data_IF_394801482121
#
_entry.id   IF_394801482121
#
_cell.length_a   1.000
_cell.length_b   1.000
_cell.length_c   1.000
_cell.angle_alpha   90.00
_cell.angle_beta   90.00
_cell.angle_gamma   90.00
#
_symmetry.space_group_name_H-M   'P 1'
#
loop_
_entity.id
_entity.type
_entity.pdbx_description
1 polymer ?
#
# COMPACT_ATOMS: atom_id res chain seq x y z
N UNK A 1 24.23 0.24 -31.40
CA UNK A 1 24.69 0.31 -30.78
C UNK A 1 23.73 1.52 -29.67
N UNK A 2 22.28 0.65 -30.00
CA UNK A 2 21.71 1.11 -28.93
C UNK A 2 20.47 0.04 -28.57
N UNK A 3 20.68 -1.10 -27.76
CA UNK A 3 19.78 -1.63 -26.82
C UNK A 3 20.66 -1.94 -25.19
N UNK A 4 21.65 -1.79 -24.88
CA UNK A 4 22.07 -3.03 -24.00
C UNK A 4 21.90 -2.23 -22.93
N UNK A 5 21.73 -0.83 -22.65
CA UNK A 5 21.51 -0.29 -21.42
C UNK A 5 20.10 -0.61 -21.31
N UNK A 6 19.06 -0.73 -22.06
CA UNK A 6 17.35 -0.71 -21.81
C UNK A 6 17.29 -2.09 -20.80
N UNK A 7 17.83 -3.20 -21.65
CA UNK A 7 17.90 -4.88 -20.87
C UNK A 7 18.66 -4.14 -19.46
N UNK A 8 19.32 -4.07 -19.18
CA UNK A 8 19.74 -3.77 -17.98
C UNK A 8 18.65 -3.26 -16.56
N UNK A 9 18.36 -1.52 -17.20
CA UNK A 9 17.65 -1.37 -16.68
C UNK A 9 16.47 -2.13 -16.07
N UNK A 10 15.92 -3.17 -17.38
CA UNK A 10 14.47 -3.67 -16.68
C UNK A 10 15.37 -4.78 -16.04
N UNK A 11 16.06 -5.65 -16.19
CA UNK A 11 16.58 -6.82 -15.47
C UNK A 11 16.80 -5.99 -14.20
N UNK A 12 16.98 -4.99 -13.68
CA UNK A 12 17.60 -4.46 -12.72
C UNK A 12 16.19 -3.79 -11.65
N UNK A 13 15.38 -3.45 -12.20
CA UNK A 13 13.90 -3.11 -11.97
C UNK A 13 13.47 -4.97 -11.65
N UNK A 14 13.17 -6.31 -12.39
CA UNK A 14 12.66 -7.33 -12.20
C UNK A 14 13.25 -7.74 -10.90
N UNK A 15 14.47 -8.22 -10.89
CA UNK A 15 15.41 -8.53 -9.11
C UNK A 15 15.15 -7.86 -8.50
N UNK A 16 15.31 -6.38 -8.48
CA UNK A 16 15.11 -5.61 -7.26
C UNK A 16 13.11 -5.45 -6.66
N UNK A 17 12.72 -5.90 -7.87
CA UNK A 17 10.88 -6.29 -7.28
C UNK A 17 10.71 -8.08 -6.62
N UNK A 18 11.79 -8.93 -7.52
CA UNK A 18 12.03 -10.06 -6.88
C UNK A 18 12.39 -10.09 -5.35
N UNK A 19 13.69 -9.32 -5.38
CA UNK A 19 14.21 -9.30 -3.88
C UNK A 19 13.56 -8.22 -3.16
N UNK A 20 12.83 -7.59 -3.06
CA UNK A 20 11.72 -7.38 -2.20
C UNK A 20 10.66 -8.04 -1.77
N UNK A 21 9.81 -9.23 -3.11
CA UNK A 21 9.54 -10.21 -2.93
C UNK A 21 9.23 -11.05 -1.90
N UNK A 22 10.88 -11.72 -1.79
CA UNK A 22 11.14 -12.25 -1.22
C UNK A 22 11.36 -12.35 0.19
N UNK A 23 11.47 -10.97 0.55
CA UNK A 23 12.07 -10.58 1.88
C UNK A 23 10.59 -10.93 2.69
N UNK A 24 9.68 -10.32 2.47
CA UNK A 24 8.04 -10.43 2.51
C UNK A 24 7.70 -11.27 2.84
N UNK A 25 7.57 -12.01 1.49
CA UNK A 25 7.04 -13.51 1.41
C UNK A 25 7.88 -14.46 2.18
N UNK A 26 8.96 -14.62 2.77
CA UNK A 26 9.95 -14.97 3.94
C UNK A 26 9.02 -14.84 4.82
N UNK A 27 8.99 -13.77 5.69
CA UNK A 27 8.23 -13.40 6.34
C UNK A 27 6.44 -13.97 6.29
N UNK A 28 6.02 -13.55 5.06
CA UNK A 28 4.33 -14.30 5.61
C UNK A 28 4.56 -15.61 5.33
N UNK A 29 5.18 -15.82 4.86
CA UNK A 29 5.82 -17.58 5.09
C UNK A 29 5.68 -18.32 6.50
N UNK A 30 7.03 -17.91 6.79
CA UNK A 30 7.44 -18.04 8.54
C UNK A 30 5.93 -17.66 9.20
N UNK A 31 5.53 -16.71 9.10
CA UNK A 31 4.17 -16.34 9.85
C UNK A 31 2.76 -17.20 9.93
N UNK A 32 2.53 -17.16 8.73
CA UNK A 32 1.29 -17.86 7.98
C UNK A 32 1.98 -20.02 8.21
N UNK A 33 3.01 -20.30 8.27
CA UNK A 33 3.19 -21.58 8.59
C UNK A 33 3.50 -21.94 9.22
N UNK A 34 3.35 -21.30 10.62
CA UNK A 34 3.72 -21.49 12.54
C UNK A 34 2.22 -21.81 12.40
N UNK A 35 1.56 -23.32 12.54
CA UNK A 35 0.05 -23.29 12.73
C UNK A 35 -0.29 -22.87 13.74
N UNK A 36 -1.68 -22.17 13.75
CA UNK A 36 -2.21 -21.93 15.15
C UNK A 36 -3.02 -23.00 15.64
N UNK A 37 -3.42 -23.41 16.84
CA UNK A 37 -3.69 -24.92 16.66
C UNK A 37 -5.05 -25.52 16.52
N UNK A 38 -6.05 -23.98 16.11
CA UNK A 38 -7.34 -24.12 15.55
C UNK A 38 -7.52 -23.38 14.34
N UNK A 39 -8.31 -24.34 13.04
CA UNK A 39 -8.55 -23.48 12.23
C UNK A 39 -10.47 -22.76 12.87
N UNK A 40 -9.85 -21.76 13.18
CA UNK A 40 -11.15 -20.69 13.24
C UNK A 40 -12.03 -20.82 12.12
N UNK A 41 -13.17 -20.21 11.93
CA UNK A 41 -13.89 -19.80 10.85
C UNK A 41 -12.75 -18.57 10.41
N UNK A 42 -12.22 -18.24 9.25
CA UNK A 42 -11.24 -17.46 8.75
C UNK A 42 -12.36 -15.94 8.93
N UNK A 43 -12.60 -14.77 9.90
CA UNK A 43 -13.19 -13.80 9.97
C UNK A 43 -12.44 -12.63 9.47
N UNK A 44 -11.26 -13.25 9.07
CA UNK A 44 -10.63 -11.90 8.43
C UNK A 44 -11.33 -11.31 7.16
N UNK A 45 -11.11 -11.94 6.33
CA UNK A 45 -12.54 -11.09 5.29
C UNK A 45 -13.76 -10.63 5.72
N UNK A 46 -14.11 -11.20 6.60
CA UNK A 46 -15.67 -10.10 6.84
C UNK A 46 -15.21 -8.99 7.97
N UNK A 47 -14.27 -9.26 8.65
CA UNK A 47 -13.91 -7.87 9.30
C UNK A 47 -12.93 -7.12 8.53
N UNK A 48 -12.25 -7.06 7.40
CA UNK A 48 -11.89 -6.59 5.73
C UNK A 48 -13.05 -5.88 5.61
N UNK A 49 -14.52 -6.57 4.70
CA UNK A 49 -15.04 -5.98 4.09
C UNK A 49 -15.71 -4.65 4.82
N UNK A 50 -16.25 -5.46 6.36
CA UNK A 50 -16.74 -4.34 7.31
C UNK A 50 -15.88 -3.11 7.52
N UNK A 51 -14.50 -3.28 8.24
CA UNK A 51 -13.94 -2.26 7.94
C UNK A 51 -13.47 -1.06 6.83
N UNK A 52 -13.24 -1.92 5.70
CA UNK A 52 -13.60 -0.74 4.66
C UNK A 52 -14.71 0.18 4.25
N UNK A 53 -16.12 -0.49 4.52
CA UNK A 53 -17.36 -0.19 4.32
C UNK A 53 -17.34 0.92 5.47
N UNK A 54 -16.87 0.86 6.51
CA UNK A 54 -17.19 1.67 7.70
C UNK A 54 -16.23 2.82 7.44
N UNK A 55 -15.18 2.47 7.32
CA UNK A 55 -14.09 3.95 6.39
C UNK A 55 -14.53 4.64 5.03
N UNK A 56 -15.36 3.74 4.28
CA UNK A 56 -15.79 4.19 3.16
C UNK A 56 -17.16 5.30 3.62
N UNK A 57 -17.79 4.89 4.87
CA UNK A 57 -18.95 5.81 5.16
C UNK A 57 -18.81 6.66 5.90
N UNK A 58 -17.50 6.89 6.86
CA UNK A 58 -17.42 7.53 7.91
C UNK A 58 -16.44 8.21 7.19
N UNK A 59 -16.24 8.42 5.73
CA UNK A 59 -14.81 9.25 5.03
C UNK A 59 -13.25 9.44 5.50
N UNK A 60 -13.00 8.17 6.72
CA UNK A 60 -11.78 7.76 7.01
C UNK A 60 -11.62 8.79 8.30
N UNK A 61 -13.48 8.69 8.67
CA UNK A 61 -13.16 9.51 10.17
C UNK A 61 -12.29 8.34 11.14
N UNK A 62 -11.12 8.55 11.80
CA UNK A 62 -10.60 7.81 12.71
C UNK A 62 -11.53 7.24 14.13
N UNK A 63 -12.11 8.16 14.72
CA UNK A 63 -12.85 8.08 15.35
C UNK A 63 -14.19 6.97 15.51
N UNK A 64 -14.74 7.19 13.86
CA UNK A 64 -15.53 5.75 13.37
C UNK A 64 -14.80 4.53 13.58
N UNK A 65 -13.76 4.08 12.90
CA UNK A 65 -13.41 3.32 12.43
C UNK A 65 -12.43 2.38 13.93
N UNK A 66 -11.88 3.72 14.45
CA UNK A 66 -10.88 2.84 15.36
C UNK A 66 -11.45 2.15 16.50
N UNK A 67 -12.60 2.05 16.91
CA UNK A 67 -13.72 0.89 17.43
C UNK A 67 -13.50 -0.27 16.81
N UNK A 68 -14.18 -0.62 16.16
CA UNK A 68 -13.57 -2.01 15.23
C UNK A 68 -12.50 -2.54 15.27
N UNK A 69 -11.42 -1.93 14.75
CA UNK A 69 -10.29 -2.60 14.72
C UNK A 69 -9.33 -2.74 16.01
N UNK A 70 -10.00 -2.01 16.89
CA UNK A 70 -9.59 -1.94 18.44
C UNK A 70 -9.84 -3.70 19.04
N UNK A 71 -11.22 -3.82 18.84
CA UNK A 71 -11.74 -5.20 18.89
C UNK A 71 -11.48 -6.27 18.47
N UNK A 72 -10.95 -6.05 16.96
CA UNK A 72 -10.69 -7.07 16.20
C UNK A 72 -8.63 -7.35 16.05
N UNK A 73 -7.82 -6.66 16.70
CA UNK A 73 -6.45 -6.68 16.61
C UNK A 73 -5.53 -8.01 16.22
N UNK A 74 -6.16 -9.07 16.67
CA UNK A 74 -6.20 -10.31 16.78
C UNK A 74 -5.87 -10.87 15.07
N UNK A 75 -7.12 -9.99 14.39
CA UNK A 75 -7.65 -10.53 13.02
C UNK A 75 -6.07 -9.49 12.08
N UNK A 76 -5.72 -8.52 13.05
CA UNK A 76 -4.26 -7.33 11.69
C UNK A 76 -3.15 -8.48 12.02
N UNK A 77 -3.19 -9.64 11.55
CA UNK A 77 -2.01 -10.73 11.42
C UNK A 77 -1.56 -10.06 10.19
N UNK A 78 -0.52 -11.00 9.44
CA UNK A 78 0.44 -11.25 7.79
C UNK A 78 -0.65 -11.93 7.55
N UNK A 79 -1.40 -12.94 7.64
CA UNK A 79 -3.18 -13.18 6.95
C UNK A 79 -3.84 -12.25 6.45
N UNK A 80 -4.14 -11.21 7.39
CA UNK A 80 -4.44 -9.97 6.46
C UNK A 80 -4.32 -9.32 5.63
N UNK A 81 -2.95 -9.71 5.22
CA UNK A 81 -2.39 -8.85 4.32
C UNK A 81 -2.93 -9.72 3.15
N UNK A 82 -2.46 -11.16 3.11
CA UNK A 82 -2.97 -12.24 1.97
C UNK A 82 -4.23 -12.07 1.91
N UNK A 83 -5.25 -11.94 2.12
CA UNK A 83 -6.40 -11.49 2.13
C UNK A 83 -6.85 -10.51 1.49
N UNK A 84 -6.25 -9.66 2.12
CA UNK A 84 -7.04 -7.91 1.67
C UNK A 84 -5.86 -8.01 -0.14
N UNK A 85 -4.65 -8.14 -0.52
CA UNK A 85 -4.66 -8.73 -1.71
C UNK A 85 -5.29 -9.64 -2.66
N UNK A 86 -5.65 -10.88 -2.09
CA UNK A 86 -6.27 -11.90 -2.71
C UNK A 86 -7.88 -11.08 -3.11
N UNK A 87 -8.77 -10.48 -2.18
CA UNK A 87 -9.79 -9.88 -2.11
C UNK A 87 -9.62 -8.89 -3.44
N UNK A 88 -8.57 -7.20 -3.29
CA UNK A 88 -8.42 -6.69 -4.36
C UNK A 88 -8.08 -7.18 -5.48
N UNK A 89 -7.18 -8.66 -5.83
CA UNK A 89 -6.88 -9.40 -7.53
C UNK A 89 -8.38 -9.74 -7.91
N UNK A 90 -9.28 -10.45 -6.62
CA UNK A 90 -10.40 -10.78 -7.40
C UNK A 90 -11.56 -9.39 -7.62
N UNK A 91 -11.93 -8.35 -6.87
CA UNK A 91 -12.62 -7.63 -6.99
C UNK A 91 -12.41 -6.26 -8.37
N UNK A 92 -11.21 -5.91 -8.46
CA UNK A 92 -10.35 -4.91 -9.32
C UNK A 92 -11.38 -5.00 -10.79
N UNK A 93 -10.53 -6.47 -11.03
CA UNK A 93 -10.83 -6.74 -12.82
C UNK A 93 -12.82 -6.41 -13.00
N UNK A 94 -12.95 -6.46 -12.02
CA UNK A 94 -15.00 -7.21 -12.15
C UNK A 94 -15.80 -5.81 -11.51
N UNK A 95 -15.05 -4.62 -11.36
CA UNK A 95 -15.75 -3.41 -11.11
C UNK A 95 -15.65 -2.34 -12.23
N UNK A 96 -16.22 -0.78 -12.12
CA UNK A 96 -15.90 0.04 -13.48
C UNK A 96 -14.70 0.88 -12.69
N UNK A 97 -14.40 1.65 -13.13
CA UNK A 97 -13.28 2.54 -12.63
C UNK A 97 -13.65 3.37 -11.63
N UNK A 98 -15.28 4.14 -11.26
CA UNK A 98 -15.74 4.66 -10.74
C UNK A 98 -15.51 3.99 -8.96
N UNK A 99 -16.16 2.95 -9.72
CA UNK A 99 -16.17 1.93 -8.17
C UNK A 99 -14.58 1.78 -7.60
N UNK A 100 -14.22 1.32 -8.51
CA UNK A 100 -12.23 1.25 -8.07
C UNK A 100 -11.53 2.64 -7.53
N UNK A 101 -12.11 3.88 -8.11
CA UNK A 101 -11.56 4.99 -7.58
C UNK A 101 -11.92 5.19 -6.11
N UNK A 102 -13.06 4.81 -5.67
CA UNK A 102 -13.47 5.06 -4.12
C UNK A 102 -12.94 3.85 -3.54
N UNK A 103 -12.89 2.21 -3.67
CA UNK A 103 -12.03 1.58 -2.93
C UNK A 103 -10.65 2.06 -2.85
N UNK A 104 -9.68 2.88 -3.70
CA UNK A 104 -8.48 3.25 -4.10
C UNK A 104 -8.45 4.33 -2.71
N UNK A 105 -9.84 5.59 -2.67
CA UNK A 105 -9.62 6.34 -1.61
C UNK A 105 -9.74 5.30 -0.42
N UNK A 106 -10.83 4.18 -0.27
CA UNK A 106 -11.02 3.91 0.94
C UNK A 106 -9.36 3.60 1.74
N UNK A 107 -8.80 2.46 0.75
CA UNK A 107 -7.79 1.93 1.16
C UNK A 107 -6.59 2.97 1.37
N UNK A 108 -6.31 4.20 0.94
CA UNK A 108 -5.38 4.84 1.27
C UNK A 108 -5.83 5.52 2.65
N UNK A 109 -7.20 5.78 3.35
CA UNK A 109 -7.66 6.47 4.41
C UNK A 109 -7.52 5.15 5.39
N UNK A 110 -7.62 3.71 5.64
CA UNK A 110 -7.69 3.02 5.78
C UNK A 110 -6.25 2.72 6.10
N UNK A 111 -4.94 3.19 5.39
CA UNK A 111 -3.69 3.01 5.44
C UNK A 111 -3.68 3.72 6.24
N UNK A 112 -3.63 5.23 6.67
CA UNK A 112 -3.60 5.90 7.60
C UNK A 112 -4.26 5.84 8.88
N UNK A 113 -5.18 5.02 8.86
CA UNK A 113 -5.64 4.99 10.13
C UNK A 113 -4.81 3.95 10.74
N UNK A 114 -5.09 2.52 10.00
CA UNK A 114 -3.66 1.25 10.70
C UNK A 114 -2.62 1.86 10.82
N UNK A 115 -2.18 2.61 10.40
CA UNK A 115 -0.58 3.21 10.59
C UNK A 115 -0.55 3.90 11.40
N UNK A 116 -1.55 4.84 11.85
CA UNK A 116 -1.86 5.53 13.31
C UNK A 116 -2.56 4.85 14.86
N UNK A 117 -2.34 3.62 14.34
CA UNK A 117 -2.98 2.61 15.67
C UNK A 117 -1.94 2.59 16.69
N UNK A 118 -2.05 2.93 18.15
CA UNK A 118 -1.43 2.88 19.16
C UNK A 118 -1.20 1.36 19.45
N UNK A 119 -2.20 0.85 19.31
CA UNK A 119 -2.30 -0.63 19.67
C UNK A 119 -1.99 -1.64 18.63
N UNK A 120 -1.66 -3.13 19.06
CA UNK A 120 -1.44 -3.99 17.78
C UNK A 120 0.27 -4.14 17.31
N UNK A 121 0.49 -4.74 16.66
CA UNK A 121 1.69 -5.43 16.28
C UNK A 121 2.07 -3.71 15.27
N UNK A 122 3.04 -3.24 15.30
CA UNK A 122 2.72 -1.47 14.85
C UNK A 122 4.06 -2.03 13.50
N UNK A 123 4.71 -3.18 13.09
CA UNK A 123 5.31 -3.48 12.58
C UNK A 123 4.16 -4.07 11.22
N UNK A 124 3.29 -5.15 11.58
CA UNK A 124 2.68 -5.46 10.78
C UNK A 124 1.24 -4.97 10.22
N UNK A 125 0.94 -3.45 11.22
CA UNK A 125 0.28 -2.48 10.77
C UNK A 125 0.75 -1.63 9.61
N UNK A 126 2.01 -1.60 9.67
CA UNK A 126 2.96 -0.95 8.40
C UNK A 126 2.67 -1.65 7.44
N UNK A 127 3.03 -2.71 7.12
CA UNK A 127 2.74 -4.20 6.01
C UNK A 127 1.67 -3.57 5.64
N UNK A 128 0.50 -3.52 6.68
CA UNK A 128 -0.70 -3.50 6.48
C UNK A 128 -1.36 -2.10 5.42
N UNK A 129 -1.04 -1.56 5.47
CA UNK A 129 -1.02 0.16 5.31
C UNK A 129 0.34 -0.24 4.03
N UNK A 130 0.96 -0.13 3.71
CA UNK A 130 1.73 -0.37 2.45
C UNK A 130 0.79 -1.63 1.86
N UNK A 131 0.40 -2.28 1.59
CA UNK A 131 -0.84 -2.97 1.11
C UNK A 131 -1.56 -2.22 0.68
N UNK A 132 -2.14 -1.55 1.12
CA UNK A 132 -3.35 -0.70 1.19
C UNK A 132 -2.41 0.42 -0.08
N UNK A 133 -1.81 0.95 0.25
CA UNK A 133 -1.15 2.23 -0.44
C UNK A 133 -0.81 1.49 -1.84
N UNK A 134 0.21 0.07 -2.10
CA UNK A 134 0.39 -0.68 -3.43
C UNK A 134 -0.85 -1.29 -4.16
N UNK A 135 -1.79 -1.18 -3.37
CA UNK A 135 -3.61 -1.29 -4.33
C UNK A 135 -4.16 -0.26 -4.47
N UNK A 136 -3.99 0.77 -3.63
CA UNK A 136 -4.08 1.75 -4.32
C UNK A 136 -4.00 2.74 -5.44
N UNK A 137 -2.67 2.39 -6.06
CA UNK A 137 -2.10 2.62 -6.99
C UNK A 137 -1.87 1.92 -8.29
N UNK A 138 -2.86 0.39 -8.23
CA UNK A 138 -3.53 -0.36 -9.39
C UNK A 138 -4.23 0.53 -9.67
N UNK A 139 -5.08 1.67 -9.37
CA UNK A 139 -6.27 2.81 -9.58
C UNK A 139 -5.64 3.58 -9.76
N UNK A 140 -4.88 4.64 -9.42
CA UNK A 140 -4.12 6.02 -9.68
C UNK A 140 -3.11 5.66 -10.11
N UNK A 141 -3.07 6.64 -11.22
CA UNK A 141 -1.82 6.40 -12.74
C UNK A 141 -1.68 8.19 -12.59
N UNK A 142 -0.64 8.77 -13.04
CA UNK A 142 -0.92 9.81 -12.97
C UNK A 142 -1.04 10.58 -13.99
N UNK A 143 -1.50 9.96 -15.11
CA UNK A 143 -2.14 10.75 -16.25
C UNK A 143 -3.44 10.96 -15.89
N UNK A 144 -4.37 10.09 -15.06
CA UNK A 144 -5.65 10.54 -14.52
C UNK A 144 -6.21 10.99 -13.15
N UNK A 145 -5.18 10.36 -12.18
CA UNK A 145 -5.04 11.04 -11.21
C UNK A 145 -4.18 11.54 -10.51
N UNK A 146 -3.50 12.66 -11.10
CA UNK A 146 -2.04 13.14 -10.75
C UNK A 146 -2.26 13.44 -9.24
N UNK A 147 -3.12 14.31 -8.58
CA UNK A 147 -3.03 14.16 -6.98
C UNK A 147 -3.09 13.23 -6.42
N UNK A 148 -4.08 12.46 -6.55
CA UNK A 148 -4.18 11.30 -5.87
C UNK A 148 -2.91 10.69 -6.06
N UNK A 149 -2.18 9.82 -7.13
CA UNK A 149 -1.27 9.21 -7.21
C UNK A 149 -0.16 9.93 -6.61
N UNK A 150 0.33 10.99 -6.57
CA UNK A 150 1.21 11.82 -5.57
C UNK A 150 1.29 11.50 -4.02
N UNK A 151 -0.48 11.58 -3.70
CA UNK A 151 -0.64 10.89 -2.25
C UNK A 151 -0.06 10.44 -1.81
N UNK A 152 -0.27 8.99 -2.68
CA UNK A 152 -0.30 7.63 -2.41
C UNK A 152 1.21 7.78 -2.09
N UNK A 153 1.91 8.09 -3.69
CA UNK A 153 3.28 7.59 -3.37
C UNK A 153 4.06 8.71 -2.31
N UNK A 154 3.42 9.64 -1.56
CA UNK A 154 4.07 10.27 -0.44
C UNK A 154 3.90 9.31 0.61
N UNK A 155 3.16 8.99 0.92
CA UNK A 155 2.20 8.06 2.16
C UNK A 155 3.45 6.78 2.08
N UNK A 156 3.54 6.56 0.62
CA UNK A 156 4.75 4.91 0.88
C UNK A 156 5.98 5.93 0.99
N UNK A 157 6.73 6.84 0.86
CA UNK A 157 8.16 7.51 1.61
C UNK A 157 7.81 7.58 2.60
N UNK A 158 6.90 7.85 3.21
CA UNK A 158 6.97 7.86 4.88
C UNK A 158 6.61 6.37 5.42
N UNK A 159 5.98 5.24 4.63
CA UNK A 159 5.60 3.92 4.87
C UNK A 159 7.37 3.46 5.30
N UNK A 160 8.06 3.46 3.74
CA UNK A 160 9.62 2.52 3.98
C UNK A 160 10.23 3.17 4.62
N UNK A 161 10.31 4.79 5.37
CA UNK A 161 11.24 5.34 6.16
C UNK A 161 10.95 4.77 7.50
N UNK A 162 10.00 4.33 7.63
CA UNK A 162 9.58 3.66 9.44
C UNK A 162 9.21 2.43 9.37
N UNK A 163 9.46 1.59 7.82
CA UNK A 163 9.92 -0.18 7.60
C UNK A 163 10.94 -0.71 8.51
N UNK A 164 10.57 -1.47 9.20
CA UNK A 164 11.58 -2.34 10.31
C UNK A 164 12.05 -3.16 9.10
N UNK A 165 10.84 -3.98 8.35
CA UNK A 165 11.54 -5.47 7.92
C UNK A 165 12.43 -5.36 6.08
N UNK A 166 13.16 -6.20 6.06
CA UNK A 166 14.37 -5.86 4.90
C UNK A 166 15.52 -5.19 5.47
N UNK A 167 15.97 -5.30 4.62
CA UNK A 167 17.49 -4.68 4.31
C UNK A 167 17.09 -3.02 4.60
N UNK A 168 17.36 -1.99 5.74
CA UNK A 168 17.16 -0.68 5.81
C UNK A 168 17.63 0.39 4.49
N UNK A 169 19.54 -0.03 3.80
CA UNK A 169 19.45 0.97 2.73
C UNK A 169 18.72 0.21 1.29
N UNK A 170 17.25 -0.51 1.52
CA UNK A 170 16.85 -0.89 0.63
C UNK A 170 15.02 -0.12 0.75
N UNK A 171 15.39 -0.02 1.99
CA UNK A 171 14.06 0.76 2.13
C UNK A 171 14.39 1.87 2.33
N UNK A 172 15.48 2.75 2.68
CA UNK A 172 15.76 4.22 2.09
C UNK A 172 15.38 4.44 0.52
N UNK A 173 15.82 3.82 -0.08
CA UNK A 173 16.17 3.40 -1.65
C UNK A 173 14.91 3.86 -2.35
N UNK A 174 13.85 3.02 -1.71
CA UNK A 174 12.49 2.73 -2.17
C UNK A 174 11.81 4.09 -1.92
N UNK A 175 12.25 4.87 -0.47
CA UNK A 175 11.51 5.74 0.32
C UNK A 175 11.62 6.81 -0.99
N UNK A 176 12.89 7.35 -1.39
CA UNK A 176 13.61 8.21 -2.29
C UNK A 176 12.76 7.97 -3.62
N UNK A 177 12.55 6.70 -3.67
CA UNK A 177 11.97 6.50 -5.21
C UNK A 177 10.03 7.10 -5.56
N UNK A 178 9.61 6.90 -4.11
CA UNK A 178 8.79 7.36 -4.04
C UNK A 178 8.17 8.64 -3.34
N UNK A 179 9.13 9.56 -3.07
CA UNK A 179 9.23 10.66 -3.03
C UNK A 179 10.07 11.30 -4.31
N UNK A 180 10.16 11.17 -4.86
CA UNK A 180 10.69 11.87 -6.61
C UNK A 180 9.63 11.40 -7.44
N UNK A 181 8.46 10.44 -6.98
CA UNK A 181 7.24 10.33 -7.86
C UNK A 181 6.38 11.12 -7.52
N UNK A 182 6.71 11.40 -6.28
CA UNK A 182 5.18 12.37 -5.65
C UNK A 182 5.44 13.85 -5.76
N UNK A 183 6.62 14.41 -6.14
CA UNK A 183 7.97 15.31 -6.26
C UNK A 183 7.30 15.99 -7.78
N UNK A 184 7.12 15.22 -8.44
CA UNK A 184 6.98 15.38 -10.07
C UNK A 184 5.58 15.75 -10.45
N UNK A 185 4.56 15.75 -9.45
CA UNK A 185 3.26 16.64 -9.38
C UNK A 185 3.33 17.51 -8.41
N UNK A 186 3.81 17.29 -7.27
CA UNK A 186 3.92 18.90 -6.48
C UNK A 186 4.46 19.56 -6.65
N UNK A 187 6.09 19.43 -7.59
CA UNK A 187 6.93 20.73 -7.79
C UNK A 187 5.96 21.29 -9.38
N UNK A 188 4.80 20.62 -10.15
CA UNK A 188 4.10 20.95 -11.19
C UNK A 188 3.20 22.06 -10.86
N UNK A 189 2.76 21.42 -9.84
CA UNK A 189 1.30 22.17 -9.27
C UNK A 189 1.68 23.80 -8.47
N UNK A 190 2.81 23.72 -8.00
CA UNK A 190 3.81 24.87 -7.03
C UNK A 190 4.74 25.51 -7.95
N UNK A 191 4.98 25.08 -9.26
CA UNK A 191 5.12 25.81 -10.42
C UNK A 191 5.13 25.70 -11.80
N UNK A 192 3.78 26.17 -12.43
CA UNK A 192 3.30 25.70 -13.37
C UNK A 192 3.29 25.96 -14.94
N UNK A 193 4.59 27.36 -14.39
CA UNK A 193 4.62 27.89 -15.62
C UNK A 193 6.72 28.27 -15.96
N UNK A 194 6.90 27.06 -15.98
CA UNK A 194 8.56 27.08 -16.16
C UNK A 194 9.01 25.49 -17.37
N UNK A 195 7.82 25.19 -17.27
CA UNK A 195 8.25 23.57 -18.04
C UNK A 195 8.00 23.62 -20.09
N UNK A 196 7.17 25.04 -20.34
CA UNK A 196 7.15 25.01 -21.71
C UNK A 196 7.76 25.58 -22.55
N UNK A 197 9.28 26.24 -22.21
CA UNK A 197 9.99 27.29 -22.63
C UNK A 197 11.82 26.25 -22.90
N UNK A 198 11.60 25.00 -22.69
CA UNK A 198 13.05 24.12 -22.89
C UNK A 198 12.47 22.65 -23.62
N UNK A 199 11.96 22.82 -24.32
CA UNK A 199 11.91 22.22 -25.62
C UNK A 199 12.15 21.94 -27.22
#
# INVERSE_FOLDING_TARGET
>A
MHNMQAYFFIDNILEKKLSYNQNFLSWLEDKIFTPSPTIPIDETLPFLLEALELTSNSQGDPQTVYPLIAENLDLLEPHFIYILRKWARQTFPNISQNRATIIANTLVNFAGIIWALPEGDSDVNLEIALACCELALEVYYLDKFPKQWAIVHNNLTIIYQSRCYGVPAHNLIKSLEHYQKANLVFSRQRFPKKWTDLS
#
